data_IF_209803802312
#
_entry.id   IF_209803802312
#
_cell.length_a   1.000
_cell.length_b   1.000
_cell.length_c   1.000
_cell.angle_alpha   90.00
_cell.angle_beta   90.00
_cell.angle_gamma   90.00
#
_symmetry.space_group_name_H-M   'P 1'
#
loop_
_entity.id
_entity.type
_entity.pdbx_description
1 polymer ?
#
# COMPACT_ATOMS: atom_id res chain seq x y z
N UNK A 1 -4.09 -6.43 30.44
CA UNK A 1 -2.80 -6.95 31.20
C UNK A 1 -1.45 -6.41 32.50
N UNK A 2 -0.75 -6.54 32.68
CA UNK A 2 0.27 -5.77 33.78
C UNK A 2 1.46 -5.43 32.22
N UNK A 3 1.59 -4.10 32.41
CA UNK A 3 3.02 -3.37 31.93
C UNK A 3 4.21 -4.05 31.59
N UNK A 4 4.85 -4.55 32.76
CA UNK A 4 5.87 -5.46 32.63
C UNK A 4 5.75 -6.73 31.76
N UNK A 5 4.13 -7.83 32.45
CA UNK A 5 4.14 -8.78 31.24
C UNK A 5 4.50 -8.73 29.78
N UNK A 6 4.03 -7.19 29.24
CA UNK A 6 3.59 -6.85 27.99
C UNK A 6 4.67 -6.90 27.47
N UNK A 7 5.72 -5.41 28.27
CA UNK A 7 7.58 -5.32 27.70
C UNK A 7 8.14 -6.60 27.37
N UNK A 8 7.87 -7.73 28.11
CA UNK A 8 8.81 -8.83 28.43
C UNK A 8 8.15 -9.48 27.19
N UNK A 9 7.34 -9.25 26.64
CA UNK A 9 6.65 -10.08 25.03
C UNK A 9 7.29 -9.26 23.75
N UNK A 10 7.08 -7.94 24.53
CA UNK A 10 7.90 -7.14 23.20
C UNK A 10 9.53 -7.42 23.19
N UNK A 11 9.83 -7.41 24.22
CA UNK A 11 11.93 -7.67 24.17
C UNK A 11 11.40 -9.34 23.38
N UNK A 12 11.05 -10.17 23.06
CA UNK A 12 11.02 -11.28 22.22
C UNK A 12 10.95 -11.23 20.96
N UNK A 13 10.16 -10.10 20.77
CA UNK A 13 10.08 -9.43 19.15
C UNK A 13 10.92 -8.15 19.19
N UNK A 14 12.48 -7.53 19.37
CA UNK A 14 12.66 -6.56 19.38
C UNK A 14 13.22 -7.01 17.89
N UNK A 15 12.91 -6.50 16.87
CA UNK A 15 13.63 -7.01 15.41
C UNK A 15 13.04 -6.28 14.65
N UNK A 16 12.84 -6.33 13.29
CA UNK A 16 12.25 -6.10 12.02
C UNK A 16 11.24 -6.45 11.59
N UNK A 17 11.00 -7.95 12.22
CA UNK A 17 10.16 -8.94 11.88
C UNK A 17 9.29 -9.12 13.42
N UNK A 18 7.99 -8.72 12.98
CA UNK A 18 7.18 -8.43 14.21
C UNK A 18 6.37 -10.03 14.14
N UNK A 19 6.35 -10.95 15.14
CA UNK A 19 5.56 -12.32 15.07
C UNK A 19 4.69 -12.39 16.61
N UNK A 20 3.46 -11.66 16.98
CA UNK A 20 2.61 -12.47 17.92
C UNK A 20 1.48 -13.06 17.29
N UNK A 21 1.43 -14.51 17.98
CA UNK A 21 0.55 -15.18 17.48
C UNK A 21 -1.27 -14.88 18.06
N UNK A 22 -0.68 -14.64 19.49
CA UNK A 22 -1.86 -13.91 20.26
C UNK A 22 -1.87 -12.28 19.72
N UNK A 23 -3.21 -11.94 20.05
CA UNK A 23 -3.41 -10.73 20.10
C UNK A 23 -3.34 -9.75 21.14
N UNK A 24 -3.30 -10.55 22.24
CA UNK A 24 -3.36 -10.09 23.55
C UNK A 24 -5.35 -9.43 23.74
N UNK A 25 -5.40 -9.00 25.10
CA UNK A 25 -7.06 -9.01 25.24
C UNK A 25 -7.70 -7.62 25.07
N UNK A 26 -7.04 -6.93 24.02
CA UNK A 26 -7.66 -5.82 23.84
C UNK A 26 -8.69 -5.83 22.42
N UNK A 27 -9.26 -4.15 22.73
CA UNK A 27 -10.23 -4.31 21.82
C UNK A 27 -11.67 -5.57 21.95
N UNK A 28 -12.12 -5.62 20.57
CA UNK A 28 -13.11 -6.45 20.65
C UNK A 28 -13.14 -7.10 19.25
N UNK A 29 -13.05 -8.49 19.49
CA UNK A 29 -12.76 -9.46 18.43
C UNK A 29 -13.83 -10.26 17.32
N UNK A 30 -14.57 -9.25 17.88
CA UNK A 30 -15.80 -9.19 16.52
C UNK A 30 -15.66 -8.16 15.42
N UNK A 31 -15.10 -7.48 16.01
CA UNK A 31 -15.08 -6.39 14.92
C UNK A 31 -13.64 -6.70 13.73
N UNK A 32 -13.92 -6.47 12.42
CA UNK A 32 -13.22 -7.15 11.74
C UNK A 32 -12.31 -5.74 11.56
N UNK A 33 -10.58 -6.36 10.29
CA UNK A 33 -9.89 -5.75 10.74
C UNK A 33 -8.76 -5.07 11.59
N UNK A 34 -9.67 -5.78 13.02
CA UNK A 34 -8.50 -5.47 14.15
C UNK A 34 -6.86 -5.89 14.12
N UNK A 35 -6.06 -5.12 14.40
CA UNK A 35 -4.58 -5.76 14.46
C UNK A 35 -4.78 -6.32 15.97
N UNK A 36 -3.00 -6.71 16.11
CA UNK A 36 -2.54 -7.13 17.77
C UNK A 36 -2.35 -6.43 18.34
N UNK A 37 -3.03 -5.75 19.41
CA UNK A 37 -2.37 -5.01 20.39
C UNK A 37 -1.10 -4.45 20.77
N UNK A 38 -0.25 -5.79 20.75
CA UNK A 38 1.33 -6.10 20.52
C UNK A 38 1.51 -5.14 19.68
N UNK A 39 1.20 -4.96 19.08
CA UNK A 39 1.97 -3.79 17.76
C UNK A 39 2.15 -2.14 17.50
N UNK A 40 0.82 -2.22 18.80
CA UNK A 40 0.92 -0.47 19.29
C UNK A 40 1.50 -0.81 20.43
N UNK A 41 1.51 -1.37 21.14
CA UNK A 41 1.95 -1.80 22.10
C UNK A 41 3.95 -1.74 21.76
N UNK A 42 4.29 -1.87 20.75
CA UNK A 42 5.71 -1.94 20.37
C UNK A 42 6.37 -1.19 20.37
N UNK A 43 5.04 -0.37 19.24
CA UNK A 43 5.38 1.26 18.60
C UNK A 43 5.63 2.21 20.10
N UNK A 44 5.03 2.38 21.20
CA UNK A 44 4.77 2.84 22.32
C UNK A 44 6.07 2.38 23.01
N UNK A 45 6.61 1.57 23.14
CA UNK A 45 7.08 1.01 24.08
C UNK A 45 9.01 1.48 23.35
N UNK A 46 8.79 1.14 21.58
CA UNK A 46 10.13 1.38 21.53
C UNK A 46 10.42 2.67 20.97
N UNK A 47 9.39 3.52 20.93
CA UNK A 47 9.59 5.08 20.24
C UNK A 47 9.96 5.94 21.62
N UNK A 48 9.09 5.30 22.85
CA UNK A 48 9.39 5.98 24.36
C UNK A 48 7.92 6.71 23.88
N UNK A 49 6.93 6.41 23.79
CA UNK A 49 5.72 7.63 23.29
C UNK A 49 4.92 7.09 25.30
N UNK A 50 4.75 9.08 24.79
CA UNK A 50 4.22 9.34 25.61
C UNK A 50 2.58 9.65 26.04
N UNK A 51 2.11 10.49 24.62
CA UNK A 51 1.11 10.51 24.06
C UNK A 51 0.95 9.98 22.86
N UNK A 52 -0.12 8.92 22.81
CA UNK A 52 -0.57 8.13 21.35
C UNK A 52 -1.84 8.80 20.95
N UNK A 53 -1.69 9.45 19.28
CA UNK A 53 -3.06 9.50 18.58
C UNK A 53 -3.17 8.00 17.69
N UNK A 54 -4.37 8.03 17.59
CA UNK A 54 -5.02 7.22 16.35
C UNK A 54 -5.85 7.37 15.80
N UNK A 55 -5.94 7.57 14.44
CA UNK A 55 -6.85 7.47 12.85
C UNK A 55 -7.17 6.07 12.68
N UNK A 56 -8.87 6.07 12.52
CA UNK A 56 -9.23 4.66 12.45
C UNK A 56 -9.34 3.54 13.42
N UNK A 57 -9.41 4.45 14.73
CA UNK A 57 -9.46 3.77 15.79
C UNK A 57 -10.13 2.59 16.31
N UNK A 58 -11.00 2.57 15.33
CA UNK A 58 -12.63 1.07 15.19
C UNK A 58 -12.47 0.92 16.22
N UNK A 59 -12.26 -0.14 16.75
CA UNK A 59 -12.85 -1.06 18.24
C UNK A 59 -12.52 -0.98 19.32
N UNK A 60 -11.14 0.45 19.33
CA UNK A 60 -10.30 0.79 20.58
C UNK A 60 -9.46 0.22 20.99
N UNK A 61 -8.81 -1.17 20.14
CA UNK A 61 -7.90 -1.43 20.45
C UNK A 61 -6.68 -0.49 21.32
N UNK A 62 -6.21 0.60 20.50
CA UNK A 62 -5.22 1.20 21.02
C UNK A 62 -5.71 2.55 22.41
N UNK A 63 -6.73 2.28 22.85
CA UNK A 63 -7.29 2.80 23.98
C UNK A 63 -6.99 1.99 25.13
N UNK A 64 -7.02 0.56 25.12
CA UNK A 64 -6.89 -0.37 25.88
C UNK A 64 -5.61 -0.46 26.31
N UNK A 65 -4.71 -0.85 25.26
CA UNK A 65 -3.54 -0.93 24.76
C UNK A 65 -2.72 0.38 25.71
N UNK A 66 -3.20 1.42 25.28
CA UNK A 66 -2.65 2.56 26.23
C UNK A 66 -2.49 3.21 27.60
N UNK A 67 -4.10 2.64 27.76
CA UNK A 67 -4.37 2.53 29.46
C UNK A 67 -3.20 1.14 30.50
N UNK A 68 -3.23 0.18 29.81
CA UNK A 68 -1.90 -1.14 30.17
C UNK A 68 -0.63 -0.61 30.44
N UNK A 69 0.01 0.42 29.32
CA UNK A 69 0.99 1.12 29.07
C UNK A 69 1.55 2.61 29.83
N UNK A 70 0.26 2.94 30.38
CA UNK A 70 0.38 4.14 30.97
C UNK A 70 0.56 5.39 30.05
N UNK A 71 0.21 5.04 28.88
CA UNK A 71 -0.05 6.15 27.74
C UNK A 71 -1.14 7.38 27.78
N UNK A 72 -0.76 8.66 27.61
CA UNK A 72 -2.03 9.20 27.04
C UNK A 72 -2.65 8.71 25.53
N UNK A 73 -3.95 8.69 25.24
CA UNK A 73 -4.54 8.17 24.08
C UNK A 73 -5.45 9.35 24.33
N UNK A 74 -5.24 9.33 22.37
CA UNK A 74 -6.55 9.90 21.97
C UNK A 74 -7.28 9.00 20.52
N UNK A 75 -8.35 9.10 20.24
CA UNK A 75 -8.43 8.36 18.93
C UNK A 75 -9.57 9.08 18.40
N UNK A 76 -9.48 9.12 16.80
CA UNK A 76 -10.62 9.20 15.99
C UNK A 76 -11.10 7.78 15.23
N UNK A 77 -12.70 7.80 15.10
CA UNK A 77 -13.23 6.95 13.74
C UNK A 77 -14.51 7.75 13.29
N UNK A 78 -14.93 7.14 12.30
CA UNK A 78 -15.79 7.12 11.46
C UNK A 78 -16.88 6.96 12.40
N UNK A 79 -17.11 5.62 12.97
CA UNK A 79 -18.10 5.25 13.65
C UNK A 79 -19.27 6.14 14.71
N UNK A 80 -19.82 6.47 14.43
CA UNK A 80 -21.29 7.31 15.67
C UNK A 80 -20.86 7.33 16.78
N UNK A 81 -20.39 5.69 17.17
CA UNK A 81 -20.79 5.04 18.26
C UNK A 81 -19.60 4.67 18.99
N UNK A 82 -18.16 5.19 18.95
CA UNK A 82 -17.32 4.76 19.44
C UNK A 82 -17.66 3.80 21.09
N UNK A 83 -16.89 2.80 21.15
CA UNK A 83 -16.62 1.99 22.10
C UNK A 83 -16.07 2.46 23.39
N UNK A 84 -15.25 3.24 23.02
CA UNK A 84 -14.60 4.12 24.10
C UNK A 84 -14.48 5.53 24.27
N UNK A 85 -14.58 5.96 25.55
CA UNK A 85 -14.92 7.48 25.35
C UNK A 85 -13.77 8.78 24.90
N UNK A 86 -12.53 7.59 24.49
CA UNK A 86 -11.29 8.89 24.18
C UNK A 86 -10.81 7.93 22.51
N UNK A 87 -12.64 7.83 22.34
CA UNK A 87 -12.17 7.98 20.59
C UNK A 87 -13.12 9.14 20.15
N UNK A 88 -12.74 9.83 19.26
CA UNK A 88 -13.45 11.07 19.24
C UNK A 88 -14.51 10.33 17.52
N UNK A 89 -15.96 10.27 17.30
CA UNK A 89 -16.59 10.69 16.19
C UNK A 89 -16.21 11.70 14.95
N UNK A 90 -15.05 11.35 14.15
CA UNK A 90 -14.90 12.09 13.30
C UNK A 90 -14.98 11.68 12.24
N UNK A 91 -14.58 12.30 10.72
CA UNK A 91 -14.28 11.55 9.40
C UNK A 91 -12.80 12.49 9.45
N UNK A 92 -11.80 11.36 8.99
CA UNK A 92 -10.17 11.54 8.93
C UNK A 92 -10.26 12.39 7.63
N UNK A 93 -10.95 11.89 6.67
CA UNK A 93 -10.91 12.81 5.16
C UNK A 93 -11.56 14.44 5.08
N UNK A 94 -12.60 14.39 5.99
CA UNK A 94 -13.44 16.09 5.86
C UNK A 94 -13.33 16.59 7.15
N UNK A 95 -13.10 16.21 7.95
CA UNK A 95 -13.24 17.23 9.22
C UNK A 95 -11.67 17.42 9.72
N UNK A 96 -11.63 18.62 10.63
CA UNK A 96 -10.33 19.03 10.38
C UNK A 96 -9.55 18.13 11.75
N UNK A 97 -7.95 18.04 11.88
CA UNK A 97 -7.73 17.28 12.80
C UNK A 97 -7.99 18.20 14.43
N UNK A 98 -8.69 16.88 15.00
CA UNK A 98 -9.04 17.42 16.45
C UNK A 98 -7.63 18.01 17.55
N UNK A 99 -7.95 18.74 18.23
CA UNK A 99 -7.36 19.94 18.48
C UNK A 99 -6.56 18.29 19.80
N UNK A 100 -7.45 17.77 20.60
CA UNK A 100 -6.64 17.06 21.29
C UNK A 100 -5.28 16.26 20.58
N UNK A 101 -5.34 15.86 19.57
CA UNK A 101 -4.48 15.40 18.48
C UNK A 101 -2.98 16.09 18.80
N UNK A 102 -2.53 16.76 19.09
CA UNK A 102 -1.75 18.29 19.00
C UNK A 102 -0.64 17.49 20.08
N UNK A 103 0.92 17.78 20.05
CA UNK A 103 1.33 17.55 20.97
C UNK A 103 1.28 15.89 20.96
N UNK A 104 0.85 15.25 20.36
CA UNK A 104 1.37 13.45 20.12
C UNK A 104 2.47 13.67 19.85
N UNK A 105 2.72 12.51 20.66
CA UNK A 105 4.45 11.80 20.30
C UNK A 105 4.33 10.96 18.77
N UNK A 106 3.17 10.27 18.99
CA UNK A 106 2.90 9.60 17.60
C UNK A 106 1.47 9.64 17.23
N UNK A 107 1.24 9.92 15.96
CA UNK A 107 0.26 9.34 15.24
C UNK A 107 0.14 7.95 14.36
N UNK A 108 -0.78 7.06 15.03
CA UNK A 108 -0.64 5.90 14.41
C UNK A 108 -1.97 5.29 13.87
N UNK A 109 -2.29 4.98 12.18
CA UNK A 109 -2.76 4.67 11.04
C UNK A 109 -3.30 2.96 11.06
N UNK A 110 -4.11 2.73 11.10
CA UNK A 110 -4.45 1.49 10.49
C UNK A 110 -5.78 1.66 9.73
N UNK A 111 -5.80 2.15 8.49
CA UNK A 111 -6.88 2.65 7.32
C UNK A 111 -7.46 1.12 7.18
N UNK A 112 -8.66 1.14 6.67
CA UNK A 112 -9.70 0.07 5.86
C UNK A 112 -8.73 -0.08 4.46
N UNK A 113 -8.70 -1.07 3.74
CA UNK A 113 -8.32 -1.44 2.62
C UNK A 113 -8.96 -1.59 1.25
N UNK A 114 -9.77 -0.17 1.43
CA UNK A 114 -10.24 -0.63 -0.26
C UNK A 114 -11.70 -1.32 -0.04
N UNK A 115 -12.31 -1.16 -1.23
CA UNK A 115 -13.36 -2.12 -1.47
C UNK A 115 -12.81 -3.27 -1.47
N UNK A 116 -11.46 -3.90 -1.95
CA UNK A 116 -11.38 -4.70 -2.33
C UNK A 116 -10.84 -6.20 -1.90
N UNK A 117 -10.92 -5.81 -0.22
CA UNK A 117 -11.29 -6.87 0.94
C UNK A 117 -12.06 -6.70 1.38
N UNK A 118 -13.50 -6.08 0.43
CA UNK A 118 -15.11 -6.69 1.13
C UNK A 118 -15.44 -6.79 2.59
N UNK A 119 -14.69 -5.54 3.23
CA UNK A 119 -15.57 -5.33 4.84
C UNK A 119 -15.93 -3.90 4.89
N UNK A 120 -17.34 -3.72 4.63
CA UNK A 120 -18.21 -2.62 4.80
C UNK A 120 -18.10 -1.89 6.36
N UNK A 121 -17.12 -1.33 6.82
CA UNK A 121 -17.31 -0.84 7.86
C UNK A 121 -18.78 0.09 8.52
N UNK A 122 -19.15 0.81 7.56
CA UNK A 122 -20.45 1.20 7.32
C UNK A 122 -21.66 0.58 7.30
N UNK A 123 -22.42 0.39 8.14
CA UNK A 123 -23.56 -0.75 7.85
C UNK A 123 -22.75 -2.14 8.31
N UNK A 124 -22.15 -2.36 8.65
CA UNK A 124 -22.06 -3.73 8.76
C UNK A 124 -21.40 -3.82 10.49
N UNK A 125 -19.96 -2.92 11.19
CA UNK A 125 -19.33 -2.91 11.82
C UNK A 125 -20.17 -1.56 13.01
N UNK A 126 -20.80 -0.83 12.33
CA UNK A 126 -21.73 -0.13 13.01
C UNK A 126 -22.95 0.42 12.15
N UNK A 127 -24.10 0.81 12.74
CA UNK A 127 -24.93 1.27 11.61
C UNK A 127 -25.03 2.63 10.70
N UNK A 128 -25.26 2.65 9.17
CA UNK A 128 -25.58 3.89 8.73
C UNK A 128 -27.13 3.74 8.18
N UNK A 129 -27.84 3.92 8.40
CA UNK A 129 -29.21 3.70 8.27
C UNK A 129 -30.15 5.07 6.89
N UNK A 130 -29.09 5.79 6.81
CA UNK A 130 -28.87 6.63 5.84
C UNK A 130 -28.40 6.31 4.49
N UNK A 131 -26.79 5.36 5.06
CA UNK A 131 -26.15 5.57 3.82
C UNK A 131 -25.47 6.25 3.62
N UNK A 132 -25.07 7.47 4.49
CA UNK A 132 -24.15 8.70 4.28
C UNK A 132 -22.48 8.14 4.68
N UNK A 133 -22.56 7.20 5.68
CA UNK A 133 -21.36 7.13 6.48
C UNK A 133 -20.81 6.06 5.28
N UNK A 134 -21.17 5.06 5.21
CA UNK A 134 -21.12 4.36 3.46
C UNK A 134 -20.55 5.15 2.64
N UNK A 135 -20.91 6.31 1.32
CA UNK A 135 -20.33 7.24 1.18
C UNK A 135 -18.76 7.84 1.71
N UNK A 136 -18.49 7.43 2.87
CA UNK A 136 -17.56 8.23 3.42
C UNK A 136 -16.21 7.45 3.56
N UNK A 137 -16.97 5.78 4.04
CA UNK A 137 -15.86 4.39 4.70
C UNK A 137 -14.85 4.49 3.16
N UNK A 138 -13.97 4.34 3.86
CA UNK A 138 -12.96 4.52 2.69
C UNK A 138 -12.39 2.86 2.17
N UNK A 139 -12.93 1.61 3.37
CA UNK A 139 -13.27 0.23 2.99
C UNK A 139 -14.31 -0.25 1.96
N UNK A 140 -15.04 0.98 1.33
CA UNK A 140 -15.52 0.84 0.32
C UNK A 140 -15.79 1.75 -0.68
N UNK A 141 -14.37 2.62 -1.09
CA UNK A 141 -14.15 3.17 -2.49
C UNK A 141 -13.02 2.31 -2.93
N UNK A 142 -13.06 2.43 -4.22
CA UNK A 142 -12.31 2.14 -5.17
C UNK A 142 -10.57 1.99 -4.80
N UNK A 143 -9.85 1.69 -5.70
CA UNK A 143 -8.34 1.40 -5.04
C UNK A 143 -7.64 2.80 -5.41
N UNK A 144 -8.02 3.45 -6.63
CA UNK A 144 -7.20 4.88 -6.86
C UNK A 144 -7.93 6.25 -6.05
N UNK A 145 -9.63 5.90 -5.63
CA UNK A 145 -9.75 6.69 -4.73
C UNK A 145 -10.05 6.61 -3.54
N UNK A 146 -9.46 5.58 -2.76
CA UNK A 146 -9.11 5.23 -1.48
C UNK A 146 -7.58 5.96 -1.11
N UNK A 147 -6.71 5.44 -2.39
CA UNK A 147 -5.53 5.40 -2.36
C UNK A 147 -5.27 7.46 -2.45
N UNK A 148 -5.99 8.00 -3.07
CA UNK A 148 -5.91 9.44 -3.15
C UNK A 148 -6.72 9.86 -1.36
N UNK A 149 -7.57 9.60 -1.13
CA UNK A 149 -8.22 9.85 0.12
C UNK A 149 -7.26 9.72 1.30
N UNK A 150 -6.54 8.68 1.73
CA UNK A 150 -5.65 7.82 2.42
C UNK A 150 -4.61 8.86 1.91
N UNK A 151 -4.16 9.39 1.04
CA UNK A 151 -2.56 9.91 1.12
C UNK A 151 -3.17 11.57 1.04
N UNK A 152 -4.17 12.24 1.20
CA UNK A 152 -4.57 13.12 1.88
C UNK A 152 -4.69 13.49 3.49
N UNK A 153 -4.95 12.06 4.05
CA UNK A 153 -5.45 12.10 5.59
C UNK A 153 -4.31 11.95 5.92
N UNK A 154 -2.97 11.27 5.54
CA UNK A 154 -1.64 11.00 5.43
C UNK A 154 -1.30 12.41 6.01
N UNK A 155 -1.21 13.27 4.63
CA UNK A 155 -0.44 14.76 5.13
C UNK A 155 -1.25 15.60 5.86
N UNK A 156 -2.59 15.66 5.78
CA UNK A 156 -3.35 16.41 6.85
C UNK A 156 -2.97 16.09 8.16
N UNK A 157 -2.81 15.00 8.98
CA UNK A 157 -2.49 14.67 10.01
C UNK A 157 -0.77 14.96 10.78
N UNK A 158 0.00 14.46 9.53
CA UNK A 158 1.62 14.69 9.16
C UNK A 158 1.85 16.36 9.43
N UNK A 159 1.01 17.30 9.41
CA UNK A 159 1.21 18.70 8.68
C UNK A 159 0.84 19.15 10.55
N UNK A 160 -0.40 18.58 10.99
CA UNK A 160 -0.61 19.19 12.69
C UNK A 160 0.34 18.48 13.57
N UNK A 161 1.34 17.39 13.36
CA UNK A 161 1.79 16.78 14.29
C UNK A 161 3.28 17.89 14.74
N UNK A 162 4.11 17.94 15.79
CA UNK A 162 5.09 19.03 16.13
C UNK A 162 6.21 17.69 15.65
N UNK A 163 7.57 19.03 15.51
CA UNK A 163 8.91 18.16 14.73
C UNK A 163 9.27 17.41 16.25
N UNK A 164 9.94 16.28 15.59
CA UNK A 164 10.46 15.22 16.25
C UNK A 164 9.13 13.92 17.00
N UNK A 165 8.15 14.20 16.34
CA UNK A 165 7.45 13.08 16.56
C UNK A 165 7.17 12.20 15.54
N UNK A 166 6.32 11.16 15.68
CA UNK A 166 6.42 9.89 14.93
C UNK A 166 4.99 10.10 13.79
N UNK A 167 5.07 9.17 12.85
CA UNK A 167 3.90 8.71 12.31
C UNK A 167 4.21 7.17 11.96
N UNK A 168 3.07 6.39 12.08
CA UNK A 168 3.09 4.70 12.09
C UNK A 168 2.07 4.80 11.12
N UNK A 169 2.47 3.61 10.19
CA UNK A 169 1.27 3.44 9.21
C UNK A 169 1.12 1.88 8.89
N UNK A 170 -0.03 1.11 9.67
CA UNK A 170 -0.41 -0.08 9.31
C UNK A 170 -0.71 -0.62 8.52
N UNK A 171 -0.02 -1.45 7.04
CA UNK A 171 -0.83 -1.36 6.01
C UNK A 171 -0.71 -2.90 5.30
N UNK A 172 -0.98 -3.14 4.22
CA UNK A 172 -0.86 -4.52 3.69
C UNK A 172 -0.95 -4.45 2.03
N UNK A 173 -0.44 -5.46 0.87
CA UNK A 173 -0.79 -5.70 0.08
C UNK A 173 -2.46 -6.48 -0.31
N UNK A 174 -2.92 -6.30 -1.51
CA UNK A 174 -4.30 -6.68 -1.49
C UNK A 174 -3.78 -7.42 -2.98
N UNK A 175 -4.21 -8.48 -3.13
CA UNK A 175 -4.27 -9.58 -4.85
C UNK A 175 -5.68 -9.70 -4.81
N UNK A 176 -6.32 -9.02 -5.82
CA UNK A 176 -7.32 -8.70 -6.42
C UNK A 176 -8.07 -8.24 -7.95
N UNK A 177 -7.92 -9.01 -8.70
CA UNK A 177 -8.31 -8.03 -9.72
C UNK A 177 -6.90 -7.85 -10.43
N UNK A 178 -6.03 -7.94 -9.58
CA UNK A 178 -4.30 -7.73 -9.90
C UNK A 178 -3.95 -7.86 -8.40
N UNK A 179 -2.36 -7.27 -8.50
CA UNK A 179 -1.16 -6.77 -7.38
C UNK A 179 -1.39 -5.28 -6.85
N UNK A 180 -2.12 -5.20 -5.66
CA UNK A 180 -2.48 -3.62 -5.15
C UNK A 180 -1.16 -3.64 -3.90
N UNK A 181 -0.41 -2.06 -3.78
CA UNK A 181 0.73 -2.33 -2.69
C UNK A 181 0.39 -1.00 -2.25
N UNK A 182 -0.01 -0.90 -0.86
CA UNK A 182 -0.36 0.34 -0.29
C UNK A 182 1.09 0.69 0.21
N UNK A 183 2.28 -0.20 -0.05
CA UNK A 183 3.63 0.59 0.38
C UNK A 183 4.21 1.16 -0.84
N UNK A 184 3.97 0.97 -2.18
CA UNK A 184 4.10 1.16 -2.97
C UNK A 184 3.56 2.60 -3.33
N UNK A 185 2.50 2.68 -3.41
CA UNK A 185 1.20 3.80 -3.73
C UNK A 185 1.28 5.10 -2.52
N UNK A 186 1.27 4.88 -1.05
CA UNK A 186 1.50 5.54 -0.10
C UNK A 186 2.43 6.80 0.10
N UNK A 187 1.84 7.82 0.13
CA UNK A 187 2.65 9.22 0.37
C UNK A 187 3.57 8.90 1.43
N UNK A 188 4.78 9.25 1.40
CA UNK A 188 5.90 9.41 2.59
C UNK A 188 6.35 10.68 3.11
N UNK A 189 5.52 11.44 3.72
CA UNK A 189 6.11 12.65 4.39
C UNK A 189 7.42 12.30 5.23
N UNK A 190 8.25 13.33 4.96
CA UNK A 190 9.60 13.41 6.44
C UNK A 190 10.44 12.35 6.37
N UNK A 191 10.89 12.12 7.17
CA UNK A 191 12.04 10.97 6.94
C UNK A 191 11.81 9.84 7.52
N UNK A 192 12.07 8.59 6.70
CA UNK A 192 11.44 6.75 6.85
C UNK A 192 12.41 6.81 8.21
N UNK A 193 12.25 6.40 8.88
CA UNK A 193 12.88 5.94 9.88
C UNK A 193 12.73 4.26 9.67
N UNK A 194 12.08 3.42 9.75
CA UNK A 194 12.14 1.88 9.40
C UNK A 194 10.62 1.70 8.72
N UNK A 195 10.72 0.65 8.37
CA UNK A 195 10.11 -0.51 8.07
C UNK A 195 9.90 -1.80 8.49
N UNK A 196 8.72 -2.20 9.79
CA UNK A 196 8.87 -2.97 9.97
C UNK A 196 7.79 -4.37 9.00
N UNK A 197 7.95 -5.47 9.59
CA UNK A 197 7.30 -6.81 8.88
C UNK A 197 6.16 -7.26 10.23
N UNK A 198 4.91 -7.24 9.84
CA UNK A 198 4.28 -7.78 10.90
C UNK A 198 3.53 -9.21 10.20
N UNK A 199 4.00 -10.24 11.16
CA UNK A 199 3.36 -11.18 10.40
C UNK A 199 1.73 -11.62 10.70
N UNK A 200 1.35 -12.28 9.46
CA UNK A 200 -0.51 -12.37 10.01
C UNK A 200 -0.24 -14.01 10.28
N UNK A 201 -0.93 -14.00 12.04
CA UNK A 201 -1.53 -15.32 12.13
C UNK A 201 -2.52 -15.67 11.90
N UNK A 202 -3.37 -17.02 11.98
CA UNK A 202 -4.83 -17.37 11.85
C UNK A 202 -5.57 -16.83 10.78
N UNK A 203 -4.68 -16.42 9.35
CA UNK A 203 -5.29 -15.72 8.65
C UNK A 203 -6.15 -17.00 7.21
N UNK A 204 -6.90 -16.43 6.94
CA UNK A 204 -7.70 -17.42 5.63
C UNK A 204 -6.94 -17.81 4.81
N UNK A 205 -5.74 -16.68 4.66
CA UNK A 205 -4.73 -16.54 2.93
C UNK A 205 -3.37 -17.91 3.62
N UNK A 206 -3.10 -18.28 5.04
CA UNK A 206 -2.28 -19.54 5.51
C UNK A 206 -2.41 -20.53 4.59
N UNK A 207 -0.86 -21.71 4.65
CA UNK A 207 -0.65 -22.39 4.18
C UNK A 207 -1.48 -23.83 4.67
N UNK A 208 -1.95 -23.51 5.51
CA UNK A 208 -3.04 -24.49 6.41
C UNK A 208 -4.58 -24.76 5.88
N UNK A 209 -5.01 -23.27 5.37
CA UNK A 209 -6.17 -23.08 4.76
C UNK A 209 -6.74 -23.30 3.53
N UNK A 210 -5.50 -23.49 3.00
CA UNK A 210 -5.32 -23.93 1.38
C UNK A 210 -6.68 -23.41 0.36
N UNK A 211 -7.09 -21.98 0.99
CA UNK A 211 -7.78 -21.86 -0.21
C UNK A 211 -7.85 -21.81 -1.58
N UNK A 212 -5.78 -21.61 -2.06
CA UNK A 212 -5.51 -21.91 -3.25
C UNK A 212 -4.88 -23.06 -3.53
N UNK A 213 -4.91 -23.45 -4.54
CA UNK A 213 -4.48 -24.96 -4.95
C UNK A 213 -4.14 -24.65 -6.14
N UNK A 214 -3.47 -23.41 -6.97
CA UNK A 214 -2.32 -22.96 -7.76
C UNK A 214 -1.18 -22.71 -7.34
N UNK A 215 -0.03 -23.50 -8.10
CA UNK A 215 0.96 -23.59 -8.17
C UNK A 215 2.05 -22.38 -8.45
N UNK A 216 1.20 -21.13 -8.93
CA UNK A 216 1.75 -19.67 -9.29
C UNK A 216 0.79 -18.82 -8.42
N UNK A 217 0.51 -19.10 -7.25
CA UNK A 217 0.08 -18.23 -6.23
C UNK A 217 1.11 -18.40 -4.89
N UNK A 218 1.58 -17.40 -4.27
CA UNK A 218 2.68 -16.67 -3.62
C UNK A 218 1.54 -16.30 -2.32
N UNK A 219 0.79 -16.64 -0.79
CA UNK A 219 0.04 -16.16 -0.22
C UNK A 219 0.36 -14.82 0.54
N UNK A 220 0.07 -13.98 1.06
CA UNK A 220 0.31 -12.65 1.48
C UNK A 220 0.11 -12.95 2.61
N UNK A 221 1.11 -13.14 3.24
CA UNK A 221 1.17 -13.46 4.95
C UNK A 221 1.82 -12.32 6.16
N UNK A 222 1.48 -11.10 5.70
CA UNK A 222 2.64 -10.33 6.32
C UNK A 222 1.90 -9.15 5.85
N UNK A 223 1.87 -7.84 7.02
CA UNK A 223 1.34 -6.58 6.45
C UNK A 223 3.03 -5.90 7.04
N UNK A 224 3.22 -4.15 6.17
CA UNK A 224 4.23 -3.91 6.90
C UNK A 224 3.67 -2.80 7.35
N UNK A 225 4.45 -2.25 8.22
CA UNK A 225 4.71 -1.03 9.34
C UNK A 225 5.73 0.20 9.10
N UNK A 226 5.01 0.79 8.43
CA UNK A 226 5.70 1.94 8.12
C UNK A 226 5.83 3.40 9.24
N UNK A 227 7.14 3.21 9.54
CA UNK A 227 7.30 4.52 10.51
C UNK A 227 8.08 5.72 9.75
N UNK A 228 7.65 7.08 10.08
CA UNK A 228 8.57 7.97 9.69
C UNK A 228 8.70 9.19 10.84
N UNK A 229 9.24 10.20 10.52
CA UNK A 229 9.67 11.57 11.80
C UNK A 229 9.77 12.66 10.96
N UNK A 230 9.04 13.45 11.28
CA UNK A 230 8.67 14.66 11.15
C UNK A 230 10.18 15.63 11.76
N UNK A 231 10.70 16.06 10.77
CA UNK A 231 11.91 16.17 11.00
C UNK A 231 11.61 18.00 11.09
N UNK A 232 11.00 18.64 9.92
CA UNK A 232 10.81 20.17 9.70
C UNK A 232 9.27 20.72 9.88
N UNK A 233 9.74 21.87 11.17
CA UNK A 233 7.82 22.46 11.67
C UNK A 233 7.18 22.52 10.50
N UNK A 234 7.77 23.20 9.08
CA UNK A 234 7.07 24.55 8.49
C UNK A 234 7.45 23.85 7.34
N UNK A 235 7.80 22.93 7.08
CA UNK A 235 7.75 22.04 5.35
C UNK A 235 7.47 20.68 5.67
N UNK A 236 6.78 20.31 4.34
CA UNK A 236 7.13 19.30 4.49
C UNK A 236 7.59 18.04 2.92
N UNK A 237 8.26 17.80 3.16
CA UNK A 237 9.23 17.06 1.94
C UNK A 237 8.47 15.34 1.74
N UNK A 238 8.28 15.68 0.62
CA UNK A 238 6.98 13.84 0.76
C UNK A 238 7.40 13.33 -0.43
N UNK A 239 7.42 11.68 -0.73
CA UNK A 239 7.80 11.07 -1.91
C UNK A 239 6.14 10.19 -2.34
N UNK A 240 5.91 10.82 -3.51
CA UNK A 240 4.77 10.05 -4.32
C UNK A 240 5.39 9.14 -5.65
N UNK A 241 4.76 8.20 -5.26
CA UNK A 241 5.38 7.47 -6.49
C UNK A 241 4.75 7.56 -8.05
N UNK A 242 6.01 7.85 -8.61
CA UNK A 242 5.32 8.09 -10.48
C UNK A 242 5.85 7.36 -11.28
N UNK A 243 4.72 6.71 -12.21
CA UNK A 243 4.82 5.97 -12.95
C UNK A 243 5.21 6.74 -14.24
N UNK A 244 5.94 6.10 -14.65
CA UNK A 244 6.51 6.41 -15.87
C UNK A 244 6.61 5.73 -17.08
N UNK A 245 6.00 6.03 -18.26
CA UNK A 245 5.60 5.18 -19.40
C UNK A 245 6.38 5.74 -20.66
N UNK A 246 7.26 4.66 -21.21
CA UNK A 246 8.02 4.93 -21.79
C UNK A 246 8.25 4.04 -23.48
N UNK A 247 7.65 4.66 -24.52
CA UNK A 247 7.50 3.78 -25.75
C UNK A 247 8.44 3.34 -26.42
N UNK A 248 9.21 1.99 -25.82
CA UNK A 248 10.00 1.06 -26.10
C UNK A 248 11.00 1.50 -27.89
N UNK A 249 10.01 2.18 -28.67
CA UNK A 249 10.60 2.68 -30.16
C UNK A 249 11.64 3.88 -29.49
N UNK A 250 11.55 5.10 -28.57
CA UNK A 250 12.39 5.81 -28.19
C UNK A 250 13.31 5.42 -27.12
N UNK A 251 13.73 3.85 -26.94
CA UNK A 251 14.41 3.59 -26.05
C UNK A 251 16.08 2.85 -26.60
N UNK A 252 16.88 3.73 -25.86
CA UNK A 252 18.22 3.45 -26.39
C UNK A 252 18.00 1.70 -25.89
N UNK A 253 17.63 1.53 -25.16
CA UNK A 253 18.11 -0.13 -24.73
C UNK A 253 17.11 -1.21 -25.20
N UNK A 254 16.25 -0.63 -25.86
CA UNK A 254 15.38 -1.49 -26.66
C UNK A 254 16.16 -2.21 -27.67
N UNK A 255 16.03 -3.62 -27.55
CA UNK A 255 16.50 -4.75 -28.71
C UNK A 255 15.94 -4.44 -29.81
N UNK A 256 16.68 -5.31 -30.67
CA UNK A 256 16.14 -5.39 -32.31
C UNK A 256 14.65 -6.19 -32.24
N UNK A 257 14.45 -7.11 -31.41
CA UNK A 257 12.75 -7.70 -31.05
C UNK A 257 11.87 -6.51 -30.75
N UNK A 258 12.39 -5.98 -29.70
CA UNK A 258 11.50 -4.97 -28.77
C UNK A 258 10.98 -3.73 -30.26
N UNK A 259 11.59 -3.30 -31.22
CA UNK A 259 11.66 -2.57 -31.83
C UNK A 259 10.39 -3.16 -33.04
N UNK A 260 10.95 -3.83 -33.65
CA UNK A 260 10.10 -4.62 -34.63
C UNK A 260 8.36 -4.86 -34.24
N UNK A 261 8.68 -5.36 -32.86
CA UNK A 261 7.27 -5.93 -32.60
C UNK A 261 6.68 -4.61 -32.45
N UNK A 262 7.31 -3.79 -31.71
CA UNK A 262 6.31 -2.14 -31.36
C UNK A 262 5.51 -1.69 -32.71
N UNK A 263 6.34 -1.80 -34.00
CA UNK A 263 6.12 -1.64 -34.93
C UNK A 263 4.92 -2.62 -35.72
N UNK A 264 5.15 -3.46 -35.41
CA UNK A 264 4.18 -4.15 -35.72
C UNK A 264 2.97 -5.00 -35.33
N UNK A 265 2.84 -4.71 -33.97
CA UNK A 265 1.90 -4.87 -33.28
C UNK A 265 0.40 -5.06 -33.48
N UNK A 266 0.42 -3.75 -33.94
CA UNK A 266 -1.27 -2.89 -34.02
C UNK A 266 -1.77 -2.83 -35.44
N UNK A 267 -0.76 -3.66 -36.53
CA UNK A 267 -0.73 -3.14 -37.31
C UNK A 267 -1.01 -4.65 -39.03
N UNK A 268 -1.36 -5.14 -38.62
CA UNK A 268 -1.61 -6.78 -39.27
C UNK A 268 0.10 -6.99 -39.73
N UNK A 269 -0.42 -7.41 -41.14
CA UNK A 269 0.51 -7.88 -42.08
C UNK A 269 1.37 -6.76 -42.79
N UNK A 270 2.63 -6.79 -42.35
CA UNK A 270 3.62 -5.33 -43.20
C UNK A 270 4.45 -6.41 -43.99
N UNK A 271 5.01 -5.28 -45.27
CA UNK A 271 6.01 -5.84 -46.15
C UNK A 271 7.55 -5.35 -45.36
N UNK A 272 8.55 -6.01 -46.19
CA UNK A 272 9.80 -5.48 -45.29
C UNK A 272 10.21 -4.20 -45.36
N UNK A 273 9.52 -3.17 -46.59
CA UNK A 273 9.94 -2.64 -46.93
C UNK A 273 9.14 -1.13 -45.60
N UNK A 274 8.15 -1.97 -45.15
CA UNK A 274 6.76 -0.96 -44.81
C UNK A 274 7.53 -1.21 -42.80
N UNK A 275 8.29 -2.17 -42.64
CA UNK A 275 8.75 -2.11 -41.50
C UNK A 275 10.18 -1.83 -41.34
N UNK A 276 10.90 -1.31 -42.46
CA UNK A 276 12.43 -0.57 -42.69
C UNK A 276 11.91 1.27 -42.90
N UNK A 277 10.90 1.81 -43.35
CA UNK A 277 10.51 2.99 -42.86
C UNK A 277 9.57 3.15 -41.71
N UNK A 278 9.50 2.48 -41.18
CA UNK A 278 8.83 2.70 -39.68
C UNK A 278 9.89 2.59 -38.47
N UNK A 279 10.97 2.09 -38.99
CA UNK A 279 12.47 1.88 -38.04
C UNK A 279 13.38 3.03 -38.44
N UNK A 280 13.88 3.01 -40.06
CA UNK A 280 14.93 3.87 -39.92
C UNK A 280 15.19 5.16 -39.20
N UNK A 281 14.44 5.90 -38.73
CA UNK A 281 14.96 7.37 -38.17
C UNK A 281 15.32 6.99 -36.92
N UNK A 282 15.35 5.20 -35.79
CA UNK A 282 15.69 4.97 -34.56
C UNK A 282 16.87 5.16 -34.56
N UNK A 283 16.98 5.61 -33.41
CA UNK A 283 18.77 6.10 -33.38
C UNK A 283 19.65 4.60 -33.22
N UNK A 284 19.34 3.44 -33.16
CA UNK A 284 19.91 2.07 -33.36
C UNK A 284 19.98 1.78 -34.63
N UNK A 285 19.25 2.27 -35.89
CA UNK A 285 19.77 2.63 -37.25
C UNK A 285 20.89 3.33 -37.65
N UNK A 286 20.83 4.60 -36.98
CA UNK A 286 21.86 5.52 -37.02
C UNK A 286 23.54 5.08 -36.39
N UNK A 287 23.07 3.71 -35.71
CA UNK A 287 24.38 3.59 -34.76
C UNK A 287 24.89 2.19 -35.54
N UNK A 288 24.09 1.82 -36.33
CA UNK A 288 24.46 0.45 -37.11
C UNK A 288 24.47 0.63 -38.63
N UNK A 289 24.81 0.49 -39.50
CA UNK A 289 24.96 0.20 -40.93
C UNK A 289 23.95 -0.68 -41.80
N UNK A 290 24.15 -2.06 -40.75
CA UNK A 290 23.49 -2.99 -40.79
C UNK A 290 22.86 -3.52 -40.60
N UNK A 291 21.56 -2.58 -39.77
CA UNK A 291 19.93 -2.60 -39.52
C UNK A 291 19.15 -3.27 -40.18
N UNK A 292 19.38 -2.89 -41.90
CA UNK A 292 17.93 -3.84 -42.27
C UNK A 292 18.61 -5.11 -41.99
N UNK A 293 19.82 -5.80 -42.15
CA UNK A 293 20.04 -7.44 -41.77
C UNK A 293 19.68 -7.58 -40.25
N UNK A 294 19.67 -7.09 -39.29
CA UNK A 294 19.54 -7.03 -38.43
C UNK A 294 18.38 -7.15 -38.13
N UNK A 295 17.20 -6.46 -38.39
CA UNK A 295 15.62 -6.71 -39.10
C UNK A 295 15.33 -8.11 -39.69
N UNK A 296 15.79 -8.68 -40.32
CA UNK A 296 15.47 -9.86 -41.52
C UNK A 296 16.06 -10.68 -40.02
N UNK A 297 17.33 -10.97 -40.00
CA UNK A 297 17.53 -11.32 -38.59
C UNK A 297 16.79 -11.71 -37.73
N UNK A 298 16.43 -10.69 -37.13
CA UNK A 298 14.99 -11.00 -36.16
C UNK A 298 14.06 -11.34 -36.64
N UNK A 299 13.62 -10.73 -37.51
CA UNK A 299 12.04 -11.69 -38.23
C UNK A 299 12.02 -13.09 -38.14
N UNK A 300 13.64 -13.55 -38.57
CA UNK A 300 13.24 -15.12 -38.82
C UNK A 300 14.09 -15.72 -37.51
N UNK A 301 14.23 -14.65 -36.27
CA UNK A 301 14.64 -15.47 -35.24
C UNK A 301 14.27 -16.00 -34.28
N UNK A 302 12.86 -14.91 -34.14
CA UNK A 302 11.84 -15.31 -33.13
C UNK A 302 10.78 -15.30 -34.36
N UNK A 303 10.17 -16.67 -33.18
CA UNK A 303 8.37 -17.35 -33.96
C UNK A 303 7.78 -16.31 -33.04
N UNK A 304 7.67 -15.34 -32.71
CA UNK A 304 6.50 -14.30 -32.54
C UNK A 304 6.52 -13.74 -34.10
N UNK A 305 7.44 -13.41 -35.18
CA UNK A 305 7.16 -13.00 -36.17
C UNK A 305 6.60 -13.94 -37.07
N UNK A 306 6.07 -14.23 -38.01
CA UNK A 306 5.37 -15.03 -38.88
C UNK A 306 5.26 -14.77 -40.50
N UNK A 307 5.77 -15.01 -41.69
CA UNK A 307 5.75 -15.03 -42.74
C UNK A 307 4.60 -15.97 -43.20
N UNK A 308 3.88 -14.48 -44.06
CA UNK A 308 2.35 -15.46 -44.63
C UNK A 308 2.91 -15.49 -46.00
N UNK A 309 3.47 -14.65 -46.86
CA UNK A 309 3.71 -14.69 -48.16
C UNK A 309 5.76 -14.29 -47.82
N UNK A 310 6.06 -14.41 -49.48
CA UNK A 310 7.60 -14.04 -49.72
C UNK A 310 7.69 -12.50 -49.12
N UNK A 311 8.57 -11.91 -48.19
CA UNK A 311 8.59 -10.95 -47.93
C UNK A 311 8.00 -9.65 -47.26
N UNK A 312 6.58 -10.64 -46.72
CA UNK A 312 5.25 -10.01 -45.64
C UNK A 312 5.50 -10.99 -44.59
N UNK A 313 5.39 -9.80 -43.25
CA UNK A 313 5.50 -10.45 -41.55
C UNK A 313 4.49 -10.02 -41.02
N UNK A 314 3.96 -11.00 -40.11
CA UNK A 314 3.07 -10.11 -39.13
C UNK A 314 3.30 -11.03 -37.48
N UNK A 315 2.78 -10.03 -36.81
CA UNK A 315 3.28 -10.61 -35.15
C UNK A 315 2.25 -11.89 -35.27
N UNK A 316 2.52 -12.88 -34.84
CA UNK A 316 1.79 -14.06 -34.35
C UNK A 316 0.35 -13.89 -33.32
N UNK A 317 -0.76 -14.52 -33.50
CA UNK A 317 -1.90 -14.50 -32.82
C UNK A 317 -1.41 -14.61 -31.14
#
# INVERSE_FOLDING_TARGET
MNKETIIKELQKNDQTILSFPSRGEWGDNSYRGNCSGYIQAFLMWKYHIKKFAEVFAGSGTGSDVAKDMGVDYIGLDLNPNPKRHDILCRDAFTDDVPEEFYGADMVFMHPPYSELIKIPYAGSMYPDPTGELSKRDLGQMPWDTFMNALNKVIMKFYAAMEKGSYMSVLMGDVRRGGFHSMLQDIVKPGEMQQILIKTQHNCSSTIENKAYKSRNFVPIVHEYIMVLKKIMPYMIDFQLPTKHAVDIRDSETATWKDIVYAVMKDKGSLTLNDIYSNIENHNRCKRNPHWKEKIRQTLQKYSIFVSNNRGVWQVAA
#
